data_IF_483867942999
#
_entry.id   IF_483867942999
#
_cell.length_a   1.000
_cell.length_b   1.000
_cell.length_c   1.000
_cell.angle_alpha   90.00
_cell.angle_beta   90.00
_cell.angle_gamma   90.00
#
_symmetry.space_group_name_H-M   'P 1'
#
loop_
_entity.id
_entity.type
_entity.pdbx_description
1 polymer ?
#
# COMPACT_ATOMS: atom_id res chain seq x y z
N UNK A 1 -4.54 -1.19 -17.61
CA UNK A 1 -3.29 -0.92 -17.09
C UNK A 1 -3.39 -2.17 -16.04
N UNK A 2 -1.96 -3.33 -16.14
CA UNK A 2 -2.47 -4.39 -15.51
C UNK A 2 -2.49 -3.91 -13.54
N UNK A 3 -2.49 -4.80 -12.78
CA UNK A 3 -2.94 -4.75 -11.40
C UNK A 3 -1.82 -4.82 -10.80
N UNK A 4 -0.38 -5.32 -11.41
CA UNK A 4 1.06 -5.42 -10.78
C UNK A 4 1.62 -4.13 -10.87
N UNK A 5 1.17 -3.07 -11.87
CA UNK A 5 1.83 -2.18 -12.07
C UNK A 5 0.89 -1.12 -10.92
N UNK A 6 -0.41 -1.37 -10.83
CA UNK A 6 -1.14 -0.65 -9.84
C UNK A 6 -0.54 -0.89 -7.91
N UNK A 7 0.08 -1.98 -8.04
CA UNK A 7 0.66 -2.65 -7.19
C UNK A 7 1.96 -2.14 -6.87
N UNK A 8 3.17 -1.39 -7.52
CA UNK A 8 4.01 -1.05 -7.65
C UNK A 8 3.72 0.40 -6.68
N UNK A 9 2.78 1.30 -7.88
CA UNK A 9 2.45 2.34 -7.83
C UNK A 9 2.47 2.28 -6.03
N UNK A 10 1.45 2.27 -5.68
CA UNK A 10 1.12 2.09 -4.37
C UNK A 10 1.68 2.04 -3.56
N UNK A 11 3.12 0.49 -3.53
CA UNK A 11 4.39 0.38 -2.59
C UNK A 11 4.95 1.67 -2.88
N UNK A 12 5.21 2.52 -3.36
CA UNK A 12 6.24 3.75 -3.75
C UNK A 12 5.03 5.02 -2.81
N UNK A 13 4.28 4.71 -2.89
CA UNK A 13 3.46 6.09 -2.45
C UNK A 13 2.38 5.52 -1.83
N UNK A 14 1.88 4.84 -1.04
CA UNK A 14 1.03 4.41 -0.14
C UNK A 14 -0.28 5.59 0.05
N UNK A 15 0.45 6.41 0.25
CA UNK A 15 -0.86 7.66 0.91
C UNK A 15 -1.37 8.12 -0.05
N UNK A 16 -0.93 8.32 -1.28
CA UNK A 16 -1.13 8.92 -1.93
C UNK A 16 -2.20 8.01 -2.78
N UNK A 17 -2.94 6.72 -2.65
CA UNK A 17 -4.05 5.98 -2.75
C UNK A 17 -5.14 5.72 -1.56
N UNK A 18 -4.26 5.41 -0.43
CA UNK A 18 -4.94 5.39 0.61
C UNK A 18 -5.05 6.96 1.37
N UNK A 19 -5.92 6.77 1.87
CA UNK A 19 -5.82 7.96 3.49
C UNK A 19 -5.44 7.31 4.28
N UNK A 20 -5.61 6.19 4.64
CA UNK A 20 -5.67 5.87 5.98
C UNK A 20 -4.93 4.20 5.67
N UNK A 21 -4.27 3.97 6.71
CA UNK A 21 -3.68 2.39 6.72
C UNK A 21 -4.81 1.45 6.35
N UNK A 22 -5.69 1.67 7.39
CA UNK A 22 -7.24 0.52 7.48
C UNK A 22 -7.81 0.74 5.97
N UNK A 23 -7.39 1.70 5.31
CA UNK A 23 -8.07 1.33 3.91
C UNK A 23 -7.91 0.52 3.14
N UNK A 24 -6.29 0.11 3.23
CA UNK A 24 -5.75 -0.82 2.35
C UNK A 24 -6.20 -1.95 2.86
N UNK A 25 -6.65 -2.57 4.28
CA UNK A 25 -7.43 -3.68 4.26
C UNK A 25 -8.80 -3.77 3.90
N UNK A 26 -9.40 -3.08 3.50
CA UNK A 26 -10.93 -2.58 3.09
C UNK A 26 -10.49 -2.99 1.08
N UNK A 27 -9.51 -2.99 0.57
CA UNK A 27 -9.48 -2.51 -0.71
C UNK A 27 -9.18 -4.44 -0.85
N UNK A 28 -10.33 -4.98 -1.75
CA UNK A 28 -10.35 -6.41 -2.40
C UNK A 28 -9.86 -6.56 -2.99
N UNK A 29 -9.17 -5.63 -4.03
CA UNK A 29 -8.56 -5.76 -5.02
C UNK A 29 -6.70 -7.03 -4.73
N UNK A 30 -6.84 -7.04 -3.66
CA UNK A 30 -5.58 -7.45 -3.56
C UNK A 30 -5.30 -8.41 -1.80
N UNK A 31 -4.97 -9.34 -2.59
CA UNK A 31 -4.85 -10.57 -1.31
C UNK A 31 -4.32 -10.10 0.12
N UNK A 32 -4.19 -10.99 1.18
CA UNK A 32 -3.89 -10.23 2.15
C UNK A 32 -1.95 -10.63 2.28
N UNK A 33 -1.09 -11.01 1.41
CA UNK A 33 0.05 -11.16 1.10
C UNK A 33 0.37 -9.88 0.50
N UNK A 34 -0.45 -9.33 -0.44
CA UNK A 34 -0.26 -7.99 -1.07
C UNK A 34 -0.73 -6.41 -0.05
N UNK A 35 -1.62 -7.05 0.79
CA UNK A 35 -2.29 -6.13 1.95
C UNK A 35 -0.35 -5.32 3.07
N UNK A 36 0.02 -6.54 3.02
CA UNK A 36 1.01 -6.75 4.14
C UNK A 36 1.99 -6.26 3.44
N UNK A 37 2.50 -5.92 2.05
CA UNK A 37 3.35 -5.33 1.52
C UNK A 37 3.32 -4.02 1.71
N UNK A 38 2.28 -3.79 1.14
CA UNK A 38 1.24 -1.98 0.95
C UNK A 38 1.46 -1.84 2.55
N UNK A 39 1.32 -2.28 3.54
CA UNK A 39 1.10 -1.72 4.85
C UNK A 39 2.93 -1.67 5.66
N UNK A 40 3.94 -2.66 5.01
CA UNK A 40 5.17 -2.32 5.12
C UNK A 40 5.81 -1.55 4.80
N UNK A 41 5.27 -1.02 3.44
CA UNK A 41 6.01 -0.02 2.85
C UNK A 41 5.46 1.40 3.01
N UNK A 42 4.10 1.52 3.80
CA UNK A 42 3.91 2.63 4.43
C UNK A 42 4.88 3.11 5.67
N UNK A 43 5.28 1.54 6.63
CA UNK A 43 5.78 1.73 7.49
C UNK A 43 6.80 2.22 7.51
N UNK A 44 7.78 1.88 6.19
CA UNK A 44 9.35 1.38 5.98
C UNK A 44 9.59 3.05 5.53
N UNK A 45 8.46 4.07 5.69
CA UNK A 45 8.60 5.48 5.22
C UNK A 45 9.26 6.16 6.54
N UNK A 46 10.93 6.65 6.46
CA UNK A 46 11.56 7.06 7.32
C UNK A 46 10.75 7.77 7.91
N UNK A 47 10.63 7.58 9.37
CA UNK A 47 10.26 8.75 10.31
C UNK A 47 10.94 9.68 10.90
N UNK A 48 11.66 10.98 10.11
CA UNK A 48 12.53 11.49 10.63
C UNK A 48 11.85 12.18 12.02
N UNK A 49 13.19 12.07 12.77
CA UNK A 49 13.27 12.44 14.02
C UNK A 49 13.12 14.37 13.82
#
# INVERSE_FOLDING_TARGET
>A
MSKKKLFEDIKQNPARIYRAPGDVLRDRRFDDAARLEILQAWSAVPVEP
#
